data_IF_687480261674
#
_entry.id   IF_687480261674
#
_cell.length_a   1.000
_cell.length_b   1.000
_cell.length_c   1.000
_cell.angle_alpha   90.00
_cell.angle_beta   90.00
_cell.angle_gamma   90.00
#
_symmetry.space_group_name_H-M   'P 1'
#
loop_
_entity.id
_entity.type
_entity.pdbx_description
1 polymer ?
#
# COMPACT_ATOMS: atom_id res chain seq x y z
N UNK A 1 35.82 -30.72 -50.32
CA UNK A 1 34.27 -30.21 -50.22
C UNK A 1 34.34 -29.01 -49.27
N UNK A 2 34.32 -27.62 -49.73
CA UNK A 2 34.45 -26.74 -48.66
C UNK A 2 32.91 -25.91 -48.31
N UNK A 3 32.28 -25.87 -47.62
CA UNK A 3 31.07 -24.96 -47.60
C UNK A 3 31.70 -24.04 -46.32
N UNK A 4 31.07 -23.07 -47.67
CA UNK A 4 30.86 -21.43 -46.60
C UNK A 4 29.53 -21.67 -46.23
N UNK A 5 29.61 -21.19 -44.82
CA UNK A 5 28.25 -20.65 -44.34
C UNK A 5 28.22 -19.34 -44.55
N UNK A 6 27.00 -18.52 -44.98
CA UNK A 6 26.58 -17.43 -44.99
C UNK A 6 26.52 -16.42 -44.00
N UNK A 7 26.99 -14.92 -44.26
CA UNK A 7 27.03 -13.85 -43.64
C UNK A 7 25.49 -13.45 -43.30
N UNK A 8 24.55 -14.26 -43.11
CA UNK A 8 23.20 -14.18 -42.60
C UNK A 8 22.52 -13.70 -41.30
N UNK A 9 23.79 -14.44 -40.49
CA UNK A 9 23.61 -14.60 -39.03
C UNK A 9 23.98 -13.19 -37.77
N UNK A 10 25.11 -12.34 -38.34
CA UNK A 10 25.45 -11.44 -37.43
C UNK A 10 24.35 -10.38 -37.54
N UNK A 11 23.44 -9.99 -38.16
CA UNK A 11 22.13 -8.98 -38.48
C UNK A 11 21.04 -10.16 -37.72
N UNK A 12 20.90 -11.32 -37.53
CA UNK A 12 20.12 -11.97 -36.98
C UNK A 12 20.68 -11.99 -35.10
N UNK A 13 21.42 -11.73 -35.03
CA UNK A 13 22.12 -12.11 -33.33
C UNK A 13 22.08 -10.40 -32.82
N UNK A 14 22.40 -9.24 -33.68
CA UNK A 14 22.31 -7.85 -33.26
C UNK A 14 20.75 -7.90 -33.40
N UNK A 15 19.75 -8.26 -33.84
CA UNK A 15 18.35 -8.10 -33.70
C UNK A 15 17.83 -8.63 -32.20
N UNK A 16 18.07 -9.99 -32.44
CA UNK A 16 17.75 -10.86 -31.10
C UNK A 16 18.52 -10.32 -29.79
N UNK A 17 20.22 -9.73 -29.84
CA UNK A 17 20.70 -8.93 -28.81
C UNK A 17 19.61 -7.44 -28.48
N UNK A 18 19.31 -6.97 -29.62
CA UNK A 18 18.47 -5.59 -29.23
C UNK A 18 17.21 -5.88 -28.91
N UNK A 19 16.21 -6.58 -28.83
CA UNK A 19 14.96 -7.21 -28.60
C UNK A 19 15.65 -7.45 -26.93
N UNK A 20 16.63 -8.54 -26.50
CA UNK A 20 17.00 -8.77 -25.14
C UNK A 20 17.27 -7.74 -23.90
N UNK A 21 17.60 -6.61 -25.09
CA UNK A 21 17.91 -5.48 -24.23
C UNK A 21 16.93 -4.00 -24.13
N UNK A 22 15.64 -4.46 -24.63
CA UNK A 22 14.31 -3.62 -24.61
C UNK A 22 13.37 -4.41 -23.59
N UNK A 23 13.53 -5.73 -23.11
CA UNK A 23 12.88 -6.32 -22.30
C UNK A 23 13.30 -6.16 -20.94
N UNK A 24 14.37 -5.58 -20.41
CA UNK A 24 15.21 -5.12 -19.06
C UNK A 24 14.49 -4.19 -18.55
N UNK A 25 13.93 -3.41 -19.04
CA UNK A 25 13.38 -1.34 -18.90
C UNK A 25 11.50 -1.74 -18.28
N UNK A 26 10.90 -2.81 -18.48
CA UNK A 26 9.31 -2.86 -17.97
C UNK A 26 9.04 -3.13 -16.64
N UNK A 27 10.41 -3.34 -15.58
CA UNK A 27 9.45 -2.85 -14.42
C UNK A 27 9.66 -1.57 -13.60
N UNK A 28 9.37 -0.82 -13.88
CA UNK A 28 8.90 0.33 -12.70
C UNK A 28 8.05 -0.10 -11.84
N UNK A 29 8.65 -0.70 -10.73
CA UNK A 29 7.78 -1.05 -9.31
C UNK A 29 7.17 -0.03 -8.97
N UNK A 30 5.48 0.15 -9.09
CA UNK A 30 4.75 1.51 -9.00
C UNK A 30 4.73 1.46 -7.38
N UNK A 31 4.78 2.40 -7.09
CA UNK A 31 5.30 2.72 -5.01
C UNK A 31 3.42 2.44 -5.14
N UNK A 32 3.10 1.82 -4.14
CA UNK A 32 1.18 1.81 -3.99
C UNK A 32 1.29 3.14 -2.72
N UNK A 33 -0.36 3.97 -2.86
CA UNK A 33 -0.26 4.22 -1.75
C UNK A 33 -1.71 3.47 -1.05
N UNK A 34 -1.36 3.65 0.36
CA UNK A 34 -2.11 3.12 1.34
C UNK A 34 -3.43 4.39 2.18
N UNK A 35 -4.86 3.68 2.12
CA UNK A 35 -5.34 4.43 3.34
C UNK A 35 -6.01 3.48 3.91
N UNK A 36 -5.92 4.28 5.74
CA UNK A 36 -6.64 3.36 6.03
C UNK A 36 -8.13 4.06 7.33
N UNK A 37 -9.36 3.66 7.62
CA UNK A 37 -10.14 4.09 8.45
C UNK A 37 -9.90 3.02 9.54
N UNK A 38 -9.59 3.58 11.08
CA UNK A 38 -9.38 2.94 12.53
C UNK A 38 -11.43 2.62 12.66
N UNK A 39 -11.40 1.84 13.73
CA UNK A 39 -12.60 1.56 14.17
C UNK A 39 -13.27 2.73 14.61
N UNK A 40 -12.91 3.92 14.75
CA UNK A 40 -13.78 5.57 14.98
C UNK A 40 -13.69 6.33 13.62
N UNK A 41 -13.68 5.48 12.43
CA UNK A 41 -13.40 6.30 11.18
C UNK A 41 -12.55 7.49 11.19
N UNK A 42 -11.28 7.31 11.75
CA UNK A 42 -10.39 8.33 12.00
C UNK A 42 -9.71 7.74 10.49
N UNK A 43 -9.00 8.61 9.77
CA UNK A 43 -8.43 8.35 8.29
C UNK A 43 -7.04 8.81 8.21
N UNK A 44 -6.29 7.41 7.80
CA UNK A 44 -4.66 7.90 7.42
C UNK A 44 -4.34 7.72 6.04
N UNK A 45 -3.53 8.49 5.16
CA UNK A 45 -3.42 8.46 4.07
C UNK A 45 -1.90 8.42 4.11
N UNK A 46 -1.57 7.06 3.58
CA UNK A 46 0.30 6.88 3.52
C UNK A 46 0.54 6.53 1.90
N UNK A 47 1.50 7.55 1.81
CA UNK A 47 2.56 7.54 0.51
C UNK A 47 3.87 7.14 0.65
N UNK A 48 4.53 6.96 -0.62
CA UNK A 48 5.84 6.42 -0.24
C UNK A 48 6.88 7.80 1.26
N UNK A 49 6.41 8.84 1.16
CA UNK A 49 7.28 10.16 1.74
C UNK A 49 6.26 10.83 2.59
N UNK A 50 4.88 10.56 2.61
CA UNK A 50 4.03 11.15 3.93
C UNK A 50 3.64 9.96 4.84
N UNK A 51 3.18 10.82 6.01
CA UNK A 51 1.81 9.93 6.70
C UNK A 51 1.11 11.03 7.29
N UNK A 52 -0.17 11.40 6.21
CA UNK A 52 -1.59 12.19 6.90
C UNK A 52 -2.33 11.36 7.77
N UNK A 53 -2.74 12.45 8.78
CA UNK A 53 -4.26 11.90 10.13
C UNK A 53 -5.27 12.71 9.49
N UNK A 54 -6.13 12.34 9.43
CA UNK A 54 -8.05 13.21 9.32
C UNK A 54 -8.47 12.41 10.18
N UNK A 55 -8.36 13.15 11.59
CA UNK A 55 -9.32 12.79 12.36
C UNK A 55 -10.81 13.15 12.25
N UNK A 56 -11.77 12.30 13.00
CA UNK A 56 -13.13 12.52 12.86
C UNK A 56 -13.20 13.25 13.87
N UNK A 57 -14.26 14.83 13.53
CA UNK A 57 -14.62 15.85 13.98
C UNK A 57 -15.81 15.08 15.04
N UNK A 58 -16.39 16.17 16.21
CA UNK A 58 -17.47 16.03 17.06
C UNK A 58 -18.55 15.88 16.13
N UNK A 59 -18.60 17.30 15.36
CA UNK A 59 -19.60 17.39 14.21
C UNK A 59 -20.12 16.47 13.44
N UNK A 60 -19.05 15.36 12.93
CA UNK A 60 -19.00 14.46 12.45
C UNK A 60 -19.13 12.80 12.77
N UNK A 61 -19.38 13.09 13.97
CA UNK A 61 -19.39 11.85 14.85
C UNK A 61 -21.06 11.37 15.07
N UNK A 62 -21.41 10.18 14.51
CA UNK A 62 -23.09 9.98 15.41
C UNK A 62 -23.41 10.28 16.64
N UNK A 63 -22.41 10.18 18.05
CA UNK A 63 -22.69 10.78 18.69
C UNK A 63 -22.65 12.53 19.45
N UNK A 64 -21.97 12.89 18.65
CA UNK A 64 -22.10 14.90 18.22
C UNK A 64 -20.42 14.69 19.30
N UNK A 65 -19.82 13.84 19.95
CA UNK A 65 -18.89 14.37 21.06
C UNK A 65 -17.48 13.50 20.66
N UNK A 66 -17.73 12.76 20.16
CA UNK A 66 -16.41 11.83 19.92
C UNK A 66 -15.31 12.84 18.95
N UNK A 67 -14.49 12.91 19.53
CA UNK A 67 -13.39 13.58 18.63
C UNK A 67 -11.72 12.56 18.60
N UNK A 68 -11.01 12.30 16.90
CA UNK A 68 -9.86 11.88 16.80
C UNK A 68 -9.15 12.43 17.46
N UNK A 69 -9.05 14.16 17.99
CA UNK A 69 -8.04 15.43 18.30
C UNK A 69 -7.41 15.63 17.07
N UNK A 70 -6.09 16.06 16.64
CA UNK A 70 -6.18 17.01 16.02
C UNK A 70 -5.56 16.34 15.08
N UNK A 71 -5.26 17.18 13.70
CA UNK A 71 -4.87 16.51 12.79
C UNK A 71 -3.37 16.53 12.54
N UNK A 72 -2.93 15.57 11.93
CA UNK A 72 -1.35 15.72 12.16
C UNK A 72 -1.00 15.37 10.60
N UNK A 73 0.80 15.91 9.96
CA UNK A 73 1.05 15.02 8.80
C UNK A 73 2.67 14.84 8.79
N UNK A 74 3.32 14.17 8.81
CA UNK A 74 4.50 13.78 9.01
C UNK A 74 5.25 13.21 7.87
N UNK A 75 6.71 13.48 7.56
CA UNK A 75 7.39 12.97 6.86
C UNK A 75 8.32 11.61 7.27
N UNK A 76 7.93 10.52 6.02
CA UNK A 76 8.46 9.25 6.40
C UNK A 76 9.66 9.33 5.71
N UNK A 77 10.36 8.91 6.41
CA UNK A 77 11.70 7.95 6.14
C UNK A 77 11.73 6.67 5.11
N UNK A 78 12.44 6.17 4.19
CA UNK A 78 12.05 5.05 3.18
C UNK A 78 12.32 3.64 3.74
N UNK A 79 12.68 3.85 5.25
CA UNK A 79 12.59 2.28 6.31
C UNK A 79 11.07 2.95 6.96
N UNK A 80 10.39 3.73 7.15
CA UNK A 80 9.18 3.61 8.04
C UNK A 80 7.76 3.23 6.77
N UNK A 81 8.13 3.96 5.51
CA UNK A 81 7.55 3.41 4.47
C UNK A 81 7.72 2.18 4.52
N UNK A 82 8.41 1.62 4.24
CA UNK A 82 8.53 -0.09 3.99
C UNK A 82 8.10 -0.95 5.35
N UNK A 83 8.13 -0.57 6.26
CA UNK A 83 8.00 -0.99 7.50
C UNK A 83 6.26 -1.12 7.60
N UNK A 84 5.86 0.24 7.09
CA UNK A 84 4.13 0.59 7.34
C UNK A 84 3.77 -0.57 6.18
N UNK A 85 4.13 -0.11 4.71
CA UNK A 85 3.96 -1.31 3.34
C UNK A 85 3.85 -2.97 3.58
N UNK A 86 4.80 -3.39 5.13
CA UNK A 86 4.81 -5.00 4.76
C UNK A 86 3.59 -5.35 6.07
N UNK A 87 3.05 -4.20 7.00
CA UNK A 87 2.14 -4.16 7.46
C UNK A 87 0.66 -4.47 6.62
N UNK A 88 0.71 -3.15 6.23
CA UNK A 88 -0.50 -2.84 4.81
C UNK A 88 -0.97 -4.56 4.01
N UNK A 89 0.49 -4.89 3.47
CA UNK A 89 0.18 -6.16 2.91
C UNK A 89 0.07 -7.55 3.40
N UNK A 90 0.63 -7.73 4.78
CA UNK A 90 0.13 -8.13 5.67
C UNK A 90 -0.95 -8.38 5.89
N UNK A 91 -2.19 -7.63 6.46
CA UNK A 91 -3.42 -7.44 6.67
C UNK A 91 -3.88 -8.10 5.69
N UNK A 92 -3.67 -7.43 4.31
CA UNK A 92 -4.52 -7.65 2.55
C UNK A 92 -4.34 -8.86 2.56
N UNK A 93 -3.26 -10.17 3.07
CA UNK A 93 -3.22 -11.29 2.99
C UNK A 93 -4.05 -11.82 3.87
N UNK A 94 -4.20 -11.59 4.85
CA UNK A 94 -4.98 -12.30 6.04
C UNK A 94 -5.80 -12.57 6.19
N UNK A 95 -6.79 -13.33 5.10
CA UNK A 95 -7.95 -12.91 5.11
C UNK A 95 -9.24 -13.80 5.75
N UNK A 96 -8.58 -14.54 6.73
CA UNK A 96 -9.06 -14.88 8.19
C UNK A 96 -9.72 -13.44 8.98
N UNK A 97 -8.71 -12.36 8.66
CA UNK A 97 -8.62 -11.52 9.72
C UNK A 97 -9.81 -10.62 8.43
N UNK A 98 -10.18 -11.51 7.41
CA UNK A 98 -11.19 -10.27 6.66
C UNK A 98 -12.73 -10.63 7.28
N UNK A 99 -13.74 -9.30 6.50
CA UNK A 99 -15.00 -9.42 6.99
C UNK A 99 -15.59 -8.60 5.86
N UNK A 100 -16.77 -8.76 5.91
CA UNK A 100 -17.47 -8.33 3.58
C UNK A 100 -18.40 -6.90 4.86
N UNK A 101 -18.79 -6.65 5.54
CA UNK A 101 -19.23 -5.53 5.90
C UNK A 101 -18.52 -4.53 7.06
N UNK A 102 -18.40 -3.36 6.98
CA UNK A 102 -18.24 -2.59 7.85
C UNK A 102 -19.24 -2.31 9.33
N UNK A 103 -18.27 -3.02 10.62
CA UNK A 103 -18.63 -2.63 11.65
C UNK A 103 -18.20 -1.81 12.63
N UNK A 104 -18.70 -1.77 13.65
CA UNK A 104 -18.31 -0.37 14.69
C UNK A 104 -17.01 -1.20 15.35
N UNK A 105 -15.81 -0.63 15.46
CA UNK A 105 -14.57 -0.93 15.52
C UNK A 105 -13.88 -1.80 14.70
N UNK A 106 -14.09 -2.64 13.47
CA UNK A 106 -13.48 -2.59 12.25
C UNK A 106 -13.15 -1.76 11.95
N UNK A 107 -11.59 -1.99 10.99
CA UNK A 107 -10.95 -1.10 10.24
C UNK A 107 -10.86 -1.48 8.51
N UNK A 108 -10.91 -0.31 7.93
CA UNK A 108 -10.75 -0.75 6.51
C UNK A 108 -9.37 0.06 5.82
N UNK A 109 -8.49 -1.06 4.98
CA UNK A 109 -7.72 -0.57 4.50
C UNK A 109 -8.03 -1.18 2.81
N UNK A 110 -7.21 0.35 2.34
CA UNK A 110 -7.13 0.32 0.99
C UNK A 110 -5.88 0.60 0.13
N UNK A 111 -5.61 0.01 -0.79
CA UNK A 111 -4.38 -0.39 -1.59
C UNK A 111 -4.57 0.01 -3.13
N UNK A 112 -4.39 1.25 -3.64
CA UNK A 112 -4.04 1.73 -5.08
C UNK A 112 -2.59 2.19 -5.69
N UNK A 113 -2.97 0.98 -6.37
CA UNK A 113 -1.41 0.46 -7.56
C UNK A 113 -2.14 1.72 -8.83
N UNK A 114 -1.02 2.09 -10.25
CA UNK A 114 -1.59 2.60 -10.88
C UNK A 114 -2.32 1.37 -11.78
N UNK A 115 -2.05 0.08 -11.43
CA UNK A 115 -3.03 -0.99 -12.38
C UNK A 115 -3.99 -1.44 -11.35
N UNK A 116 -4.45 -1.08 -9.75
CA UNK A 116 -5.49 -2.29 -9.38
C UNK A 116 -5.76 -1.04 -8.10
N UNK A 117 -6.92 -1.44 -8.01
CA UNK A 117 -7.41 -1.29 -6.00
C UNK A 117 -7.94 -2.06 -5.35
N UNK A 118 -6.95 -2.79 -4.20
CA UNK A 118 -7.86 -3.53 -3.49
C UNK A 118 -8.44 -3.29 -2.15
N UNK A 119 -9.37 -3.53 -1.72
CA UNK A 119 -10.27 -2.62 -0.41
C UNK A 119 -10.63 -4.22 0.32
N UNK A 120 -10.03 -4.06 1.10
CA UNK A 120 -10.10 -5.46 2.59
C UNK A 120 -11.00 -4.62 3.96
N UNK A 121 -11.75 -4.99 4.50
CA UNK A 121 -12.47 -4.57 6.02
C UNK A 121 -11.74 -5.44 6.43
N UNK A 122 -11.23 -5.90 7.85
CA UNK A 122 -10.97 -5.98 9.03
C UNK A 122 -11.85 -6.17 9.89
N UNK A 123 -12.11 -7.31 10.83
CA UNK A 123 -12.38 -7.53 11.96
C UNK A 123 -12.12 -6.87 13.10
N UNK A 124 -12.81 -6.29 14.05
CA UNK A 124 -12.23 -5.99 15.13
C UNK A 124 -11.33 -6.79 16.01
N UNK A 125 -10.66 -5.94 16.66
CA UNK A 125 -9.56 -6.52 17.32
C UNK A 125 -8.38 -7.91 16.66
N UNK A 126 -8.62 -7.68 15.32
CA UNK A 126 -7.85 -8.74 14.61
C UNK A 126 -6.30 -8.27 14.80
N UNK A 127 -5.45 -8.88 14.92
CA UNK A 127 -3.79 -8.63 15.50
C UNK A 127 -3.58 -7.87 13.77
N UNK A 128 -3.91 -7.69 13.05
CA UNK A 128 -3.39 -7.05 11.33
C UNK A 128 -3.71 -5.82 11.93
N UNK A 129 -5.19 -5.56 12.51
CA UNK A 129 -5.40 -4.15 12.91
C UNK A 129 -5.39 -3.48 14.28
N UNK A 130 -4.77 -4.40 15.26
CA UNK A 130 -3.98 -3.89 16.02
C UNK A 130 -2.66 -3.43 15.71
N UNK A 131 -2.17 -4.10 14.75
CA UNK A 131 -0.39 -3.83 14.60
C UNK A 131 -0.57 -2.78 13.66
N UNK A 132 -1.70 -2.02 12.49
CA UNK A 132 -1.53 -1.29 11.52
C UNK A 132 -2.15 0.11 12.51
N UNK A 133 -2.63 0.41 13.52
CA UNK A 133 -3.29 1.34 14.63
C UNK A 133 -2.40 1.58 15.70
N UNK A 134 -1.33 0.63 16.00
CA UNK A 134 -0.25 1.06 16.68
C UNK A 134 0.97 1.46 16.19
N UNK A 135 0.93 1.03 15.00
CA UNK A 135 2.28 1.70 13.91
C UNK A 135 1.79 3.15 13.60
N UNK A 136 0.75 3.05 13.32
CA UNK A 136 0.37 4.61 12.41
C UNK A 136 0.30 5.46 13.71
N UNK A 137 -0.34 5.14 14.85
CA UNK A 137 -0.11 6.52 16.20
C UNK A 137 1.34 6.56 16.52
N UNK A 138 1.79 5.32 16.50
CA UNK A 138 3.26 5.27 17.56
C UNK A 138 3.87 6.33 16.13
N UNK A 139 3.92 6.34 14.86
CA UNK A 139 4.81 7.31 14.21
C UNK A 139 3.96 8.72 13.94
N UNK A 140 3.05 8.78 14.88
CA UNK A 140 2.54 10.41 15.03
C UNK A 140 2.23 11.00 16.07
N UNK A 141 3.23 10.32 17.03
CA UNK A 141 3.31 10.58 18.48
C UNK A 141 1.85 10.64 19.67
N UNK A 142 0.79 9.56 19.12
CA UNK A 142 -0.18 9.37 19.45
C UNK A 142 -0.82 7.90 20.21
#
# INVERSE_FOLDING_TARGET
MNYKYPLADEKLRSLLMLCLATLLFSCMSQTPHYNYADGNANQYFVTAFSLQYVPVKPEESSTGMYSGGEPAEIQLTQKQFNDLRQLFEKAISATSSHITDRVKMSGQVTRTTTSDTVMIILQPNAPEQIALESALKGLLGK
#
